data_IF_999963622988
#
_entry.id   IF_999963622988
#
_cell.length_a   1.000
_cell.length_b   1.000
_cell.length_c   1.000
_cell.angle_alpha   90.00
_cell.angle_beta   90.00
_cell.angle_gamma   90.00
#
_symmetry.space_group_name_H-M   'P 1'
#
loop_
_entity.id
_entity.type
_entity.pdbx_description
1 polymer ?
#
# COMPACT_ATOMS: atom_id res chain seq x y z
N UNK A 1 16.72 -14.39 -17.70
CA UNK A 1 16.80 -12.76 -17.71
C UNK A 1 18.39 -13.05 -16.35
N UNK A 2 19.51 -12.31 -16.73
CA UNK A 2 20.11 -12.49 -15.51
C UNK A 2 20.02 -10.91 -14.62
N UNK A 3 19.92 -11.91 -13.72
CA UNK A 3 19.36 -10.54 -12.70
C UNK A 3 20.29 -9.47 -12.36
N UNK A 4 20.30 -8.03 -12.30
CA UNK A 4 21.76 -7.12 -11.54
C UNK A 4 21.42 -7.02 -10.66
N UNK A 5 21.99 -7.33 -9.70
CA UNK A 5 21.81 -7.59 -8.21
C UNK A 5 22.86 -6.53 -7.52
N UNK A 6 22.12 -4.88 -6.51
CA UNK A 6 22.90 -4.12 -5.99
C UNK A 6 22.59 -4.85 -4.65
N UNK A 7 24.06 -4.41 -4.00
CA UNK A 7 24.15 -4.51 -2.04
C UNK A 7 23.79 -3.15 -1.64
N UNK A 8 22.87 -3.19 -0.59
CA UNK A 8 22.34 -2.13 -0.01
C UNK A 8 23.29 -2.03 1.59
N UNK A 9 23.60 -1.24 1.30
CA UNK A 9 24.81 -0.96 3.04
C UNK A 9 23.91 -1.36 3.80
N UNK A 10 24.27 -2.48 5.46
CA UNK A 10 23.19 -2.32 6.28
C UNK A 10 22.66 -0.79 7.07
N UNK A 11 23.75 -0.55 6.85
CA UNK A 11 23.37 1.04 7.03
C UNK A 11 21.78 1.74 6.87
N UNK A 12 21.69 1.80 5.96
CA UNK A 12 20.53 2.11 4.80
C UNK A 12 19.24 1.55 4.69
N UNK A 13 19.63 0.09 5.25
CA UNK A 13 18.57 -0.99 5.12
C UNK A 13 18.12 -0.89 6.89
N UNK A 14 18.62 -0.72 7.71
CA UNK A 14 18.56 0.09 9.02
C UNK A 14 17.37 1.35 9.35
N UNK A 15 18.34 2.63 8.29
CA UNK A 15 17.59 3.69 8.58
C UNK A 15 16.18 4.05 7.45
N UNK A 16 16.31 2.99 6.63
CA UNK A 16 15.11 2.87 5.64
C UNK A 16 14.02 2.23 6.39
N UNK A 17 14.26 1.40 7.28
CA UNK A 17 12.96 0.37 7.97
C UNK A 17 13.00 -0.43 7.21
N UNK A 18 13.66 -1.03 6.10
CA UNK A 18 13.41 -1.68 5.27
C UNK A 18 13.28 -3.48 5.68
N UNK A 19 12.83 -4.60 5.05
CA UNK A 19 12.41 -5.64 5.36
C UNK A 19 12.60 -6.75 4.69
N UNK A 20 13.05 -7.92 5.04
CA UNK A 20 13.25 -9.01 3.50
C UNK A 20 11.68 -9.32 3.04
N UNK A 21 11.47 -9.30 1.80
CA UNK A 21 10.18 -9.40 1.07
C UNK A 21 9.60 -7.58 0.54
N UNK A 22 10.19 -6.90 1.17
CA UNK A 22 10.29 -5.23 0.93
C UNK A 22 9.98 -4.54 -0.51
N UNK A 23 9.31 -3.98 -1.18
CA UNK A 23 9.57 -3.78 -2.66
C UNK A 23 9.94 -2.34 -2.85
N UNK A 24 10.97 -2.59 -3.61
CA UNK A 24 11.22 -1.02 -3.77
C UNK A 24 11.17 -0.14 -5.40
N UNK A 25 10.92 0.88 -5.18
CA UNK A 25 10.62 1.58 -6.43
C UNK A 25 11.97 1.89 -7.08
N UNK A 26 12.50 1.20 -8.47
CA UNK A 26 13.66 1.88 -8.83
C UNK A 26 13.59 3.23 -9.66
N UNK A 27 14.23 4.17 -10.10
CA UNK A 27 13.77 5.25 -10.99
C UNK A 27 15.33 5.85 -11.66
N UNK A 28 15.40 6.54 -12.70
CA UNK A 28 16.02 7.56 -12.79
C UNK A 28 16.21 8.98 -12.47
N UNK A 29 16.64 9.78 -11.66
CA UNK A 29 16.50 11.45 -11.51
C UNK A 29 17.22 11.89 -11.37
N UNK A 30 17.97 12.79 -12.73
CA UNK A 30 18.92 13.60 -12.88
C UNK A 30 20.53 12.93 -12.91
N UNK A 31 20.37 11.48 -14.13
CA UNK A 31 21.37 10.71 -13.91
C UNK A 31 21.63 9.65 -12.85
N UNK A 32 20.96 9.98 -11.82
CA UNK A 32 20.72 8.81 -10.54
C UNK A 32 20.04 7.71 -10.54
N UNK A 33 20.19 6.15 -10.43
CA UNK A 33 19.56 5.37 -9.81
C UNK A 33 18.97 5.75 -8.51
N UNK A 34 17.71 6.04 -8.36
CA UNK A 34 16.89 6.13 -7.04
C UNK A 34 15.96 4.86 -6.95
N UNK A 35 16.50 4.38 -5.42
CA UNK A 35 15.52 3.01 -4.78
C UNK A 35 14.67 3.69 -3.83
N UNK A 36 13.40 3.73 -3.54
CA UNK A 36 12.66 4.40 -2.70
C UNK A 36 11.65 3.31 -2.21
N UNK A 37 11.19 3.37 -1.23
CA UNK A 37 10.18 1.74 -0.56
C UNK A 37 9.25 2.35 -1.23
N UNK A 38 8.32 1.07 -1.69
CA UNK A 38 7.05 1.37 -2.41
C UNK A 38 6.13 -0.07 -1.14
N UNK A 39 5.13 1.03 -0.64
CA UNK A 39 4.17 0.03 -0.07
C UNK A 39 3.03 -0.75 -1.32
N UNK A 40 3.34 -2.06 -0.98
CA UNK A 40 2.76 -2.46 -2.10
C UNK A 40 1.03 -2.85 -1.08
N UNK A 41 -0.01 -1.38 -1.92
CA UNK A 41 -1.01 -1.83 -1.42
C UNK A 41 -1.90 -2.62 -2.45
N UNK A 42 -2.72 -3.41 -2.09
CA UNK A 42 -3.67 -4.21 -2.86
C UNK A 42 -4.38 -3.54 -3.44
N UNK A 43 -4.74 -3.50 -4.98
CA UNK A 43 -5.48 -2.76 -6.02
C UNK A 43 -6.83 -2.50 -5.02
N UNK A 44 -7.73 -3.43 -4.36
CA UNK A 44 -8.58 -3.75 -4.16
C UNK A 44 -8.91 -3.03 -2.44
N UNK A 45 -7.61 -2.53 -1.85
CA UNK A 45 -7.40 -2.08 -1.04
C UNK A 45 -7.08 -0.49 -1.22
N UNK A 46 -6.67 0.28 -2.31
CA UNK A 46 -6.73 1.54 -2.43
C UNK A 46 -7.50 1.97 -3.14
N UNK A 47 -8.43 0.73 -3.74
CA UNK A 47 -9.65 1.54 -4.18
C UNK A 47 -10.34 1.85 -3.19
N UNK A 48 -10.25 0.84 -1.84
CA UNK A 48 -11.23 1.50 -0.77
C UNK A 48 -10.66 2.75 0.00
N UNK A 49 -9.80 2.93 0.28
CA UNK A 49 -8.95 3.81 0.73
C UNK A 49 -9.53 5.19 0.21
N UNK A 50 -9.56 5.18 -1.61
CA UNK A 50 -10.21 6.19 -2.11
C UNK A 50 -11.81 6.48 -1.92
N UNK A 51 -12.39 5.26 -2.26
CA UNK A 51 -13.71 5.84 -1.85
C UNK A 51 -13.77 6.12 -0.17
N UNK A 52 -13.23 5.46 0.85
CA UNK A 52 -12.93 6.50 2.45
C UNK A 52 -12.52 7.94 1.83
N UNK A 53 -11.77 8.55 1.28
CA UNK A 53 -11.00 9.64 0.75
C UNK A 53 -12.42 10.57 0.07
N UNK A 54 -13.34 10.32 -0.68
CA UNK A 54 -13.96 10.40 -1.43
C UNK A 54 -15.55 10.52 -1.10
N UNK A 55 -15.45 10.12 0.31
CA UNK A 55 -17.02 9.75 0.47
C UNK A 55 -17.76 8.98 0.18
N UNK A 56 -17.76 7.93 -0.76
CA UNK A 56 -18.39 6.53 -1.35
C UNK A 56 -18.40 5.61 -0.40
N UNK A 57 -18.91 5.84 0.82
CA UNK A 57 -18.96 4.55 2.26
C UNK A 57 -20.10 4.70 2.10
N UNK A 58 -20.43 3.36 2.48
CA UNK A 58 -21.71 3.05 3.08
C UNK A 58 -21.95 3.15 4.72
N UNK A 59 -22.98 4.47 5.22
CA UNK A 59 -23.28 4.52 6.48
C UNK A 59 -23.15 6.18 6.62
N UNK A 60 -23.25 6.94 7.80
CA UNK A 60 -23.03 5.98 9.49
C UNK A 60 -23.93 5.13 9.85
N UNK A 61 -23.75 4.31 10.59
CA UNK A 61 -24.76 3.62 11.52
C UNK A 61 -24.96 4.16 12.46
N UNK A 62 -26.39 3.88 13.20
CA UNK A 62 -26.62 4.36 14.67
C UNK A 62 -26.36 3.69 15.69
N UNK A 63 -26.23 2.02 15.17
CA UNK A 63 -26.43 1.01 15.60
C UNK A 63 -25.61 -0.34 15.03
N UNK A 64 -25.15 -1.16 15.88
CA UNK A 64 -24.41 -2.37 15.56
C UNK A 64 -25.62 -3.63 14.70
N UNK A 65 -27.05 -3.21 15.24
CA UNK A 65 -27.84 -3.82 14.17
C UNK A 65 -28.17 -3.66 12.60
N UNK A 66 -28.12 -2.03 12.63
CA UNK A 66 -28.16 -1.62 11.48
C UNK A 66 -27.18 -1.89 10.56
N UNK A 67 -25.71 -1.64 11.05
CA UNK A 67 -24.63 -2.35 10.24
C UNK A 67 -25.10 -3.78 10.14
N UNK A 68 -25.46 -4.63 10.74
CA UNK A 68 -25.48 -5.99 10.64
C UNK A 68 -27.07 -6.17 9.07
N UNK A 69 -27.39 -5.64 9.24
CA UNK A 69 -28.74 -5.85 8.71
C UNK A 69 -28.39 -5.15 7.09
N UNK A 70 -27.27 -4.12 7.23
CA UNK A 70 -26.91 -3.54 6.04
C UNK A 70 -25.61 -4.44 5.46
N UNK A 71 -25.56 -5.49 5.53
CA UNK A 71 -24.38 -6.37 5.31
C UNK A 71 -25.80 -7.82 4.65
N UNK A 72 -26.74 -8.21 4.98
CA UNK A 72 -27.66 -8.91 4.74
C UNK A 72 -28.55 -8.37 2.91
N UNK A 73 -28.25 -6.84 2.72
CA UNK A 73 -28.83 -6.93 2.19
C UNK A 73 -28.25 -7.16 0.09
N UNK A 74 -26.88 -7.42 0.55
CA UNK A 74 -25.95 -7.07 -0.38
C UNK A 74 -25.47 -8.48 -1.01
N UNK A 75 -26.03 -9.74 -0.76
CA UNK A 75 -26.40 -10.87 -1.29
C UNK A 75 -27.36 -10.96 -2.63
#
# INVERSE_FOLDING_TARGET
MKGRQVVIPKELFEELDLKEGDYLEARVKRGQLVYAPKKLIDRDIAEALQDIEEGRVYGPFDSVQEWLESLKKKS
#
